data_IF_032735107699
#
_entry.id   IF_032735107699
#
_cell.length_a   1.000
_cell.length_b   1.000
_cell.length_c   1.000
_cell.angle_alpha   90.00
_cell.angle_beta   90.00
_cell.angle_gamma   90.00
#
_symmetry.space_group_name_H-M   'P 1'
#
loop_
_entity.id
_entity.type
_entity.pdbx_description
1 polymer ?
#
# COMPACT_ATOMS: atom_id res chain seq x y z
N UNK A 1 -1.39 -1.07 -14.08
CA UNK A 1 -1.11 -0.56 -12.91
C UNK A 1 -0.89 -2.12 -11.78
N UNK A 2 -0.03 -2.43 -10.68
CA UNK A 2 -0.28 -2.95 -9.78
C UNK A 2 -0.74 -2.92 -8.21
N UNK A 3 -1.23 -3.89 -7.48
CA UNK A 3 -1.76 -3.51 -5.93
C UNK A 3 -1.32 -5.16 -5.53
N UNK A 4 -0.60 -4.38 -4.34
CA UNK A 4 -0.09 -5.39 -3.69
C UNK A 4 -0.36 -5.65 -2.13
N UNK A 5 -1.54 -6.68 -1.79
CA UNK A 5 -2.55 -6.19 -0.61
C UNK A 5 -1.39 -7.32 0.18
N UNK A 6 -1.37 -6.92 1.40
CA UNK A 6 -0.77 -8.31 2.88
C UNK A 6 -1.57 -8.42 3.73
N UNK A 7 -1.88 -9.24 4.32
CA UNK A 7 -2.15 -9.55 5.41
C UNK A 7 -1.41 -10.47 6.59
N UNK A 8 -1.32 -9.65 7.84
CA UNK A 8 -0.33 -10.56 8.81
C UNK A 8 -1.29 -10.59 10.05
N UNK A 9 -0.61 -11.76 10.64
CA UNK A 9 -1.21 -12.10 12.17
C UNK A 9 0.17 -11.64 13.21
N UNK A 10 -0.28 -11.43 14.22
CA UNK A 10 0.73 -10.88 15.08
C UNK A 10 0.57 -11.43 16.21
N UNK A 11 1.29 -12.35 17.01
CA UNK A 11 1.00 -12.45 18.57
C UNK A 11 1.57 -11.52 19.25
N UNK A 12 1.15 -11.73 20.67
CA UNK A 12 0.97 -10.32 21.36
C UNK A 12 1.60 -11.30 22.92
N UNK A 13 2.55 -11.92 22.80
CA UNK A 13 2.16 -12.31 24.28
C UNK A 13 2.19 -11.84 25.63
N UNK A 14 3.10 -10.97 25.56
CA UNK A 14 3.27 -9.68 26.46
C UNK A 14 2.37 -8.85 26.86
N UNK A 15 0.88 -8.96 26.09
CA UNK A 15 0.06 -8.02 26.59
C UNK A 15 -1.40 -8.56 27.08
N UNK A 16 -1.76 -8.16 28.22
CA UNK A 16 -2.83 -8.83 28.89
C UNK A 16 -4.13 -7.69 29.15
N UNK A 17 -4.13 -6.62 28.02
CA UNK A 17 -5.39 -5.78 27.64
C UNK A 17 -5.63 -5.52 26.76
N UNK A 18 -7.01 -4.67 26.38
CA UNK A 18 -7.18 -4.57 25.48
C UNK A 18 -6.72 -3.37 24.50
N UNK A 19 -6.53 -2.31 26.12
CA UNK A 19 -5.94 -1.00 25.77
C UNK A 19 -4.56 -1.40 25.80
N UNK A 20 -3.65 -1.96 25.91
CA UNK A 20 -2.30 -2.66 25.71
C UNK A 20 -2.18 -3.06 24.16
N UNK A 21 -2.93 -3.92 23.39
CA UNK A 21 -2.87 -4.48 22.39
C UNK A 21 -2.89 -2.64 21.39
N UNK A 22 -4.27 -1.97 21.54
CA UNK A 22 -4.20 -0.72 20.68
C UNK A 22 -3.08 -0.01 20.80
N UNK A 23 -2.73 0.35 21.76
CA UNK A 23 -0.92 0.85 22.03
C UNK A 23 0.08 0.60 20.76
N UNK A 24 -0.21 -0.65 21.13
CA UNK A 24 0.83 -1.80 20.09
C UNK A 24 0.45 -1.29 18.80
N UNK A 25 -0.85 -1.73 18.58
CA UNK A 25 -1.31 -1.73 16.96
C UNK A 25 -1.03 -0.15 16.25
N UNK A 26 -1.97 0.37 17.57
CA UNK A 26 -1.28 2.11 16.79
C UNK A 26 -0.03 2.39 16.22
N UNK A 27 0.82 2.26 17.63
CA UNK A 27 2.50 2.85 17.09
C UNK A 27 2.68 1.84 15.76
N UNK A 28 2.52 0.55 15.54
CA UNK A 28 2.58 0.07 14.22
C UNK A 28 2.16 0.66 12.70
N UNK A 29 1.00 0.86 13.09
CA UNK A 29 -0.10 1.45 11.90
C UNK A 29 0.60 2.78 11.63
N UNK A 30 0.84 3.62 12.56
CA UNK A 30 1.62 5.20 12.16
C UNK A 30 2.95 5.05 11.97
N UNK A 31 3.72 4.25 12.38
CA UNK A 31 5.35 3.99 11.85
C UNK A 31 5.33 3.53 10.81
N UNK A 32 3.55 2.63 10.35
CA UNK A 32 4.05 2.11 8.52
C UNK A 32 3.77 3.40 7.99
N UNK A 33 2.31 3.92 8.12
CA UNK A 33 2.12 5.31 7.63
C UNK A 33 2.76 6.08 7.14
N UNK A 34 3.65 6.51 8.41
CA UNK A 34 4.99 7.69 8.27
C UNK A 34 6.14 7.15 7.31
N UNK A 35 6.91 5.75 7.27
CA UNK A 35 7.84 5.14 6.68
C UNK A 35 7.63 4.64 5.02
N UNK A 36 6.26 4.30 4.74
CA UNK A 36 5.94 3.53 3.11
C UNK A 36 4.77 4.52 3.03
N UNK A 37 4.71 4.40 2.08
CA UNK A 37 3.66 4.84 1.08
C UNK A 37 3.08 3.47 0.76
N UNK A 38 2.22 3.04 2.08
CA UNK A 38 0.96 2.05 2.37
C UNK A 38 -0.34 2.32 3.10
N UNK A 39 -1.29 1.93 2.31
CA UNK A 39 -2.46 2.38 3.57
C UNK A 39 -2.49 0.90 4.50
N UNK A 40 -2.72 1.22 5.61
CA UNK A 40 -2.41 0.04 6.56
C UNK A 40 -3.41 0.27 7.92
N UNK A 41 -4.23 -0.97 8.30
CA UNK A 41 -5.13 -1.03 9.27
C UNK A 41 -4.99 -2.66 10.17
N UNK A 42 -5.55 -2.33 11.34
CA UNK A 42 -5.94 -3.41 11.99
C UNK A 42 -7.17 -3.89 11.12
N UNK A 43 -7.51 -5.44 10.76
CA UNK A 43 -8.77 -5.86 10.30
C UNK A 43 -9.06 -7.21 10.62
N UNK A 44 -8.95 -7.64 11.56
CA UNK A 44 -9.97 -8.59 12.40
C UNK A 44 -9.15 -8.73 13.67
N UNK A 45 -9.88 -9.73 14.53
CA UNK A 45 -8.99 -10.32 16.27
C UNK A 45 -9.34 -8.75 17.49
N UNK A 46 -9.65 -7.81 16.80
CA UNK A 46 -10.18 -6.54 17.89
C UNK A 46 -10.67 -6.97 19.31
N UNK A 47 -11.39 -8.15 19.72
CA UNK A 47 -11.57 -8.26 20.96
C UNK A 47 -10.71 -9.47 21.50
N UNK A 48 -9.59 -9.98 20.75
CA UNK A 48 -8.35 -10.38 21.05
C UNK A 48 -7.56 -9.43 21.46
N UNK A 49 -7.18 -9.45 22.54
CA UNK A 49 -5.66 -8.53 23.69
C UNK A 49 -4.26 -9.31 22.96
N UNK A 50 -4.06 -10.85 22.83
CA UNK A 50 -2.82 -11.16 22.16
C UNK A 50 -2.87 -11.50 21.09
N UNK A 51 -3.41 -11.43 20.09
CA UNK A 51 -3.06 -11.45 18.54
C UNK A 51 -3.78 -10.11 17.78
N UNK A 52 -3.13 -10.00 16.88
CA UNK A 52 -3.82 -8.46 16.42
C UNK A 52 -3.80 -9.13 14.32
N UNK A 53 -4.43 -8.58 13.59
CA UNK A 53 -4.77 -8.94 12.28
C UNK A 53 -4.69 -7.44 11.59
N UNK A 54 -3.50 -7.48 11.21
CA UNK A 54 -2.75 -6.11 10.14
C UNK A 54 -3.23 -6.58 8.68
N UNK A 55 -4.10 -5.48 8.21
CA UNK A 55 -4.19 -5.86 7.02
C UNK A 55 -3.29 -4.43 6.21
N UNK A 56 -2.66 -4.78 4.86
CA UNK A 56 -2.09 -3.42 4.47
C UNK A 56 -1.98 -3.44 2.91
N UNK A 57 -1.91 -2.33 2.24
CA UNK A 57 -1.69 -2.37 0.69
C UNK A 57 -0.90 -1.14 -0.14
N UNK A 58 -0.29 -1.48 -0.92
CA UNK A 58 0.59 -0.85 -1.58
C UNK A 58 0.20 -1.14 -3.10
N UNK A 59 0.78 0.19 -3.50
CA UNK A 59 0.50 0.13 -5.19
C UNK A 59 1.70 0.72 -5.61
N UNK A 60 2.16 0.07 -6.68
CA UNK A 60 3.17 0.27 -7.95
C UNK A 60 2.88 -0.48 -9.46
N UNK A 61 4.15 0.32 -10.29
CA UNK A 61 3.76 0.14 -11.96
C UNK A 61 4.19 -1.23 -12.22
N UNK A 62 5.13 -1.83 -11.29
CA UNK A 62 5.95 -2.89 -11.30
C UNK A 62 5.97 -4.23 -10.09
N UNK A 63 5.18 -5.72 -10.45
CA UNK A 63 5.29 -6.23 -9.55
C UNK A 63 6.01 -7.04 -8.73
N UNK A 64 7.68 -6.50 -9.11
CA UNK A 64 8.69 -7.07 -8.51
C UNK A 64 9.06 -6.31 -7.49
N UNK A 65 8.57 -4.87 -7.31
CA UNK A 65 8.78 -3.66 -6.70
C UNK A 65 7.37 -3.66 -5.91
N UNK A 66 6.62 -4.32 -6.17
CA UNK A 66 5.03 -4.07 -4.64
C UNK A 66 5.91 -5.59 -4.00
N UNK A 67 6.06 -6.58 -4.65
CA UNK A 67 6.89 -7.44 -3.92
C UNK A 67 7.44 -7.25 -2.92
N UNK A 68 8.88 -6.20 -3.13
CA UNK A 68 9.97 -6.00 -2.26
C UNK A 68 9.69 -5.18 -1.34
N UNK A 69 8.30 -4.42 -1.73
CA UNK A 69 7.34 -3.41 -0.86
C UNK A 69 6.79 -4.23 0.36
N UNK A 70 6.37 -5.05 -0.17
CA UNK A 70 5.57 -6.18 0.91
C UNK A 70 6.47 -6.84 1.90
N UNK A 71 7.46 -6.97 1.37
CA UNK A 71 8.22 -8.09 2.20
C UNK A 71 8.97 -7.07 2.92
N UNK A 72 9.74 -5.43 2.34
CA UNK A 72 9.86 -4.90 3.58
C UNK A 72 9.14 -4.35 4.66
N UNK A 73 8.12 -4.12 4.16
CA UNK A 73 6.98 -3.05 5.02
C UNK A 73 6.68 -4.49 6.16
N UNK A 74 6.82 -5.88 6.00
CA UNK A 74 6.49 -7.21 6.80
C UNK A 74 7.78 -7.67 7.90
N UNK A 75 8.78 -7.22 7.16
CA UNK A 75 10.43 -7.04 8.19
C UNK A 75 10.36 -5.91 8.74
N UNK A 76 9.68 -4.78 8.52
CA UNK A 76 10.11 -3.89 9.76
C UNK A 76 9.14 -3.86 10.55
N UNK A 77 7.81 -4.51 10.63
CA UNK A 77 6.86 -4.87 11.37
C UNK A 77 7.53 -6.13 12.49
N UNK A 78 8.14 -6.44 12.17
CA UNK A 78 8.52 -7.63 13.03
C UNK A 78 9.92 -7.30 13.14
N UNK A 79 10.61 -6.37 13.34
CA UNK A 79 11.40 -5.42 13.76
C UNK A 79 11.34 -4.35 14.95
N UNK A 80 10.35 -3.76 14.21
CA UNK A 80 9.76 -2.74 15.07
C UNK A 80 9.06 -2.87 16.44
N UNK A 81 8.81 -4.62 16.66
CA UNK A 81 8.03 -4.45 17.85
C UNK A 81 8.14 -5.95 18.83
N UNK A 82 7.70 -6.01 19.70
CA UNK A 82 8.31 -7.01 20.21
C UNK A 82 6.85 -8.62 19.43
N UNK A 83 6.05 -7.81 18.89
CA UNK A 83 5.11 -8.19 18.59
C UNK A 83 5.43 -9.83 17.71
N UNK A 84 5.14 -10.60 17.60
CA UNK A 84 5.69 -12.14 16.22
C UNK A 84 4.80 -12.11 15.42
N UNK A 85 5.16 -12.11 14.20
CA UNK A 85 4.51 -12.67 13.11
C UNK A 85 4.13 -14.16 12.87
N UNK A 86 3.31 -14.37 12.90
CA UNK A 86 2.95 -16.02 13.22
C UNK A 86 1.98 -16.34 11.53
N UNK A 87 1.88 -15.48 11.01
CA UNK A 87 1.09 -16.11 9.57
C UNK A 87 1.14 -14.72 8.82
N UNK A 88 1.62 -14.91 7.63
CA UNK A 88 1.33 -14.20 6.21
C UNK A 88 0.34 -14.61 4.91
N UNK A 89 -0.35 -13.89 4.56
CA UNK A 89 -0.95 -14.19 3.24
C UNK A 89 -0.59 -12.59 2.20
N UNK A 90 -0.51 -13.01 1.08
CA UNK A 90 -0.31 -11.80 0.05
C UNK A 90 -0.92 -12.37 -1.36
N UNK A 91 -1.61 -11.04 -1.79
CA UNK A 91 -1.34 -11.31 -3.50
C UNK A 91 -1.36 -10.13 -4.26
N UNK A 92 -1.11 -10.66 -5.07
CA UNK A 92 -0.68 -9.09 -5.98
C UNK A 92 -1.92 -9.25 -7.09
N UNK A 93 -2.33 -8.29 -6.92
CA UNK A 93 -3.64 -7.76 -8.24
C UNK A 93 -3.01 -7.04 -9.32
N UNK A 94 -3.18 -8.06 -10.39
CA UNK A 94 -2.49 -6.94 -12.01
C UNK A 94 -4.22 -6.29 -12.22
N UNK A 95 -4.00 -4.82 -12.55
CA UNK A 95 -4.90 -3.98 -13.11
C UNK A 95 -4.03 -3.85 -14.67
N UNK A 96 -5.02 -4.71 -15.47
CA UNK A 96 -4.58 -4.10 -16.83
C UNK A 96 -5.31 -2.80 -17.21
N UNK A 97 -4.42 -2.12 -17.91
CA UNK A 97 -4.40 -0.76 -18.31
C UNK A 97 -5.24 -1.10 -20.05
N UNK A 98 -6.74 -1.21 -19.79
CA UNK A 98 -8.21 -1.05 -20.78
C UNK A 98 -7.93 0.25 -21.27
N UNK A 99 -6.74 0.80 -21.49
CA UNK A 99 -7.09 2.64 -21.93
C UNK A 99 -6.85 2.49 -23.58
N UNK A 100 -7.39 1.09 -23.65
CA UNK A 100 -7.15 0.71 -25.50
C UNK A 100 -7.52 1.37 -26.38
N UNK A 101 -6.63 2.44 -26.71
CA UNK A 101 -6.80 3.67 -28.29
C UNK A 101 -7.41 4.88 -28.14
N UNK A 102 -8.27 4.89 -27.24
CA UNK A 102 -8.95 6.16 -27.20
C UNK A 102 -7.86 7.24 -26.82
N UNK A 103 -7.50 7.36 -25.27
CA UNK A 103 -7.05 8.16 -24.65
C UNK A 103 -5.59 8.40 -25.26
N UNK A 104 -4.75 7.90 -26.00
CA UNK A 104 -3.63 8.12 -26.56
C UNK A 104 -4.04 9.51 -27.75
N UNK A 105 -4.96 9.29 -28.70
CA UNK A 105 -5.88 9.88 -29.69
C UNK A 105 -6.20 11.15 -29.25
N UNK A 106 -6.77 11.00 -27.64
CA UNK A 106 -7.43 12.02 -27.72
C UNK A 106 -6.45 13.49 -26.93
N UNK A 107 -5.43 12.71 -26.31
CA UNK A 107 -4.14 13.46 -25.95
C UNK A 107 -3.48 14.41 -27.39
N UNK A 108 -3.74 13.03 -28.22
CA UNK A 108 -2.75 13.79 -29.68
C UNK A 108 -3.30 15.14 -30.20
N UNK A 109 -4.71 14.71 -30.22
CA UNK A 109 -5.64 16.04 -30.64
C UNK A 109 -5.89 17.62 -29.53
N UNK A 110 -5.13 17.21 -28.19
CA UNK A 110 -5.01 18.41 -27.59
C UNK A 110 -3.81 19.13 -28.08
N UNK A 111 -2.61 18.62 -28.37
CA UNK A 111 -1.27 18.95 -28.29
C UNK A 111 -1.27 20.10 -29.70
N UNK A 112 -2.08 19.34 -30.62
CA UNK A 112 -2.08 20.05 -32.36
C UNK A 112 -2.88 21.21 -32.89
N UNK A 113 -2.87 21.87 -31.47
CA UNK A 113 -3.34 23.39 -31.92
C UNK A 113 -2.37 24.18 -32.69
N UNK A 114 -2.40 24.31 -34.09
CA UNK A 114 -1.54 25.14 -34.76
C UNK A 114 -1.82 26.83 -34.34
N UNK A 115 -0.44 27.02 -33.94
CA UNK A 115 0.32 28.29 -33.56
C UNK A 115 -0.33 29.33 -34.73
N UNK A 116 -1.06 30.56 -34.56
CA UNK A 116 -1.29 31.11 -35.25
C UNK A 116 -0.08 31.92 -36.28
N UNK A 117 -0.53 31.17 -37.35
CA UNK A 117 0.84 31.66 -38.30
C UNK A 117 0.42 33.41 -38.13
N UNK A 118 1.27 34.36 -37.43
CA UNK A 118 2.01 35.20 -37.47
C UNK A 118 2.29 36.05 -38.83
N UNK A 119 1.67 35.34 -40.22
CA UNK A 119 1.77 36.21 -41.68
C UNK A 119 1.14 37.22 -41.56
N UNK A 120 1.23 38.09 -41.61
CA UNK A 120 1.07 39.89 -42.28
C UNK A 120 1.77 40.99 -41.90
N UNK A 121 2.65 41.46 -42.21
CA UNK A 121 2.18 43.02 -42.65
C UNK A 121 3.07 44.41 -42.01
N UNK A 122 4.31 44.14 -41.96
CA UNK A 122 4.69 45.63 -43.24
C UNK A 122 6.55 45.57 -42.60
#
# INVERSE_FOLDING_TARGET
>A
MVVGVCRIVLALPSVDSLKGKRSIVRRIVDRVRHKFNAAIAEVAEMDAHRRAVLGFAVVSNDARHANSMVDTIVSFVSSATEALVIDRSMEIVHLEDHFGGGLDAAIDRSYDEPGEDDDDGR
#
